data_IF_328645184989
#
_entry.id   IF_328645184989
#
_cell.length_a   1.000
_cell.length_b   1.000
_cell.length_c   1.000
_cell.angle_alpha   90.00
_cell.angle_beta   90.00
_cell.angle_gamma   90.00
#
_symmetry.space_group_name_H-M   'P 1'
#
loop_
_entity.id
_entity.type
_entity.pdbx_description
1 polymer ?
#
# COMPACT_ATOMS: atom_id res chain seq x y z
N UNK A 1 15.14 0.00 -2.19
CA UNK A 1 13.98 -0.16 -1.96
C UNK A 1 12.87 -1.17 -2.88
N UNK A 2 13.03 -0.72 -4.15
CA UNK A 2 12.42 -1.47 -5.15
C UNK A 2 12.55 -2.61 -5.39
N UNK A 3 13.97 -2.67 -5.44
CA UNK A 3 14.46 -4.52 -5.25
C UNK A 3 14.14 -5.38 -4.08
N UNK A 4 13.97 -4.77 -2.57
CA UNK A 4 13.41 -5.19 -1.73
C UNK A 4 11.79 -5.61 -1.76
N UNK A 5 11.23 -4.59 -2.25
CA UNK A 5 9.92 -4.58 -2.89
C UNK A 5 9.33 -5.56 -3.92
N UNK A 6 9.93 -5.94 -4.92
CA UNK A 6 9.86 -6.94 -6.14
C UNK A 6 10.01 -8.09 -5.57
N UNK A 7 10.13 -8.32 -4.09
CA UNK A 7 9.97 -9.56 -3.66
C UNK A 7 8.86 -9.81 -3.21
N UNK A 8 7.89 -9.13 -2.98
CA UNK A 8 7.10 -9.24 -2.02
C UNK A 8 6.04 -9.13 -3.30
N UNK A 9 4.96 -10.36 -2.87
CA UNK A 9 3.51 -10.87 -3.86
C UNK A 9 2.83 -9.53 -3.79
N UNK A 10 2.29 -8.43 -2.94
CA UNK A 10 1.48 -7.58 -3.19
C UNK A 10 2.08 -6.29 -3.95
N UNK A 11 3.35 -7.00 -4.40
CA UNK A 11 3.94 -5.29 -4.85
C UNK A 11 4.19 -5.31 -6.25
N UNK A 12 3.52 -4.63 -7.39
CA UNK A 12 2.87 -4.81 -8.82
C UNK A 12 3.63 -3.88 -9.68
N UNK A 13 4.92 -3.64 -9.07
CA UNK A 13 6.00 -2.62 -9.53
C UNK A 13 5.14 -1.51 -10.12
N UNK A 14 5.17 -0.50 -11.22
CA UNK A 14 4.44 0.79 -11.74
C UNK A 14 3.12 0.40 -12.36
N UNK A 15 2.51 0.57 -11.58
CA UNK A 15 1.16 0.59 -12.01
C UNK A 15 0.26 1.62 -11.88
N UNK A 16 -0.82 1.92 -12.64
CA UNK A 16 -1.31 3.47 -12.55
C UNK A 16 -2.60 2.84 -11.93
N UNK A 17 -3.43 4.29 -11.39
CA UNK A 17 -4.49 4.01 -10.49
C UNK A 17 -5.65 3.08 -10.63
N UNK A 18 -6.31 3.21 -12.45
CA UNK A 18 -7.35 2.60 -12.49
C UNK A 18 -6.79 1.16 -12.16
N UNK A 19 -5.92 0.58 -13.04
CA UNK A 19 -5.46 -0.75 -12.93
C UNK A 19 -5.30 -1.31 -11.62
N UNK A 20 -4.97 -0.70 -10.63
CA UNK A 20 -5.16 -0.75 -9.48
C UNK A 20 -6.21 -1.38 -8.40
N UNK A 21 -7.39 -0.29 -8.57
CA UNK A 21 -9.02 -0.67 -8.48
C UNK A 21 -8.98 -1.45 -9.00
N UNK A 22 -8.90 -2.05 -10.32
CA UNK A 22 -9.61 -3.46 -10.73
C UNK A 22 -9.01 -4.41 -10.40
N UNK A 23 -8.44 -4.54 -9.67
CA UNK A 23 -7.71 -5.90 -8.83
C UNK A 23 -8.20 -6.19 -7.37
N UNK A 24 -8.80 -4.92 -6.69
CA UNK A 24 -9.63 -5.03 -5.62
C UNK A 24 -10.74 -5.91 -5.69
N UNK A 25 -11.19 -6.71 -4.93
CA UNK A 25 -12.34 -7.30 -4.96
C UNK A 25 -13.51 -6.98 -4.11
N UNK A 26 -12.44 -7.81 -2.82
CA UNK A 26 -13.28 -7.72 -1.57
C UNK A 26 -12.65 -6.61 -0.18
N UNK A 27 -13.82 -6.30 0.96
CA UNK A 27 -13.15 -4.94 2.01
C UNK A 27 -11.66 -6.19 2.45
N UNK A 28 -10.46 -5.41 2.29
CA UNK A 28 -9.29 -5.39 2.90
C UNK A 28 -8.55 -5.98 2.03
N UNK A 29 -8.51 -6.08 0.81
CA UNK A 29 -8.03 -6.14 -0.37
C UNK A 29 -6.98 -4.99 -0.78
N UNK A 30 -5.75 -5.54 -0.90
CA UNK A 30 -5.39 -4.49 -0.82
C UNK A 30 -3.60 -4.67 -1.43
N UNK A 31 -2.99 -3.92 -2.42
CA UNK A 31 -2.03 -3.92 -3.11
C UNK A 31 -0.71 -2.71 -3.14
N UNK A 32 0.53 -2.94 -3.30
CA UNK A 32 1.62 -1.55 -3.80
C UNK A 32 1.94 -1.32 -4.51
N UNK A 33 1.88 -0.13 -5.49
CA UNK A 33 2.35 -0.01 -6.70
C UNK A 33 3.36 1.33 -6.30
N UNK A 34 4.37 1.58 -7.59
CA UNK A 34 4.78 3.05 -7.39
C UNK A 34 4.07 3.58 -8.75
N UNK A 35 4.31 5.34 -8.49
CA UNK A 35 3.52 6.11 -9.19
C UNK A 35 4.05 5.93 -10.66
N UNK A 36 3.09 5.50 -11.56
CA UNK A 36 3.13 5.99 -13.13
C UNK A 36 3.73 7.61 -13.48
N UNK A 37 3.62 8.65 -12.97
CA UNK A 37 3.82 10.03 -12.77
C UNK A 37 5.17 10.22 -12.09
N UNK A 38 5.21 9.78 -10.78
CA UNK A 38 6.35 10.53 -10.25
C UNK A 38 7.03 8.93 -9.76
N UNK A 39 8.14 9.10 -10.17
CA UNK A 39 8.81 7.70 -9.38
C UNK A 39 9.27 7.87 -8.73
N UNK A 40 9.47 6.72 -7.88
CA UNK A 40 9.95 6.75 -6.32
C UNK A 40 8.87 7.33 -5.55
N UNK A 41 7.35 7.30 -5.89
CA UNK A 41 6.73 7.63 -4.99
C UNK A 41 5.79 5.49 -4.88
N UNK A 42 5.95 5.48 -3.66
CA UNK A 42 4.87 4.31 -3.79
C UNK A 42 3.50 4.20 -2.72
N UNK A 43 2.70 3.67 -3.49
CA UNK A 43 0.97 4.00 -3.36
C UNK A 43 0.44 2.65 -2.59
N UNK A 44 0.12 2.59 -1.58
CA UNK A 44 -0.94 1.38 -1.22
C UNK A 44 -2.21 1.96 -1.36
N UNK A 45 -2.52 1.00 -2.13
CA UNK A 45 -4.26 1.18 -3.15
C UNK A 45 -4.85 -0.26 -1.84
N UNK A 46 -6.23 0.17 -1.21
CA UNK A 46 -7.02 -1.08 -0.64
C UNK A 46 -8.13 -0.63 -0.95
N UNK A 47 -9.52 -1.80 -0.54
CA UNK A 47 -10.71 -1.22 -0.58
C UNK A 47 -11.10 -1.48 0.94
N UNK A 48 -11.96 -0.37 1.61
CA UNK A 48 -12.41 -0.18 2.04
C UNK A 48 -13.72 0.33 2.59
N UNK A 49 -14.38 -0.28 2.59
CA UNK A 49 -16.45 0.29 2.47
C UNK A 49 -16.95 0.07 1.33
N UNK A 50 -16.15 -0.87 0.45
CA UNK A 50 -16.65 -0.94 -1.41
C UNK A 50 -16.04 0.80 -1.89
N UNK A 51 -15.18 1.17 -1.48
CA UNK A 51 -14.40 2.51 -1.87
C UNK A 51 -12.64 1.74 -2.19
N UNK A 52 -12.31 2.28 -3.09
CA UNK A 52 -11.06 2.05 -2.95
C UNK A 52 -10.59 3.57 -2.56
N UNK A 53 -9.45 2.92 -1.68
CA UNK A 53 -8.58 3.96 -0.77
C UNK A 53 -7.27 4.15 -1.59
N UNK A 54 -6.17 5.52 -1.46
CA UNK A 54 -4.71 5.51 -1.89
C UNK A 54 -4.35 6.24 -1.06
N UNK A 55 -2.84 5.38 -0.16
CA UNK A 55 -2.47 6.20 0.95
C UNK A 55 -0.92 6.46 0.03
N UNK A 56 -0.26 7.39 0.30
CA UNK A 56 1.07 7.59 0.05
C UNK A 56 2.02 6.70 1.34
N UNK A 57 2.88 6.02 0.81
CA UNK A 57 3.69 5.28 1.68
C UNK A 57 5.15 6.29 2.24
N UNK A 58 5.70 7.18 1.21
CA UNK A 58 6.46 7.83 1.35
C UNK A 58 6.47 9.11 1.19
N UNK A 59 6.87 9.53 2.23
CA UNK A 59 6.15 11.49 2.33
C UNK A 59 7.74 12.12 1.59
N UNK A 60 7.78 12.93 1.28
CA UNK A 60 8.89 14.17 0.23
C UNK A 60 9.97 13.96 0.72
N UNK A 61 10.68 13.56 1.84
CA UNK A 61 11.93 13.44 2.95
C UNK A 61 12.16 11.93 2.80
N UNK A 62 11.53 11.11 1.96
CA UNK A 62 12.01 9.78 1.29
C UNK A 62 11.97 8.83 2.50
N UNK A 63 11.02 9.13 3.43
CA UNK A 63 10.96 8.40 5.16
C UNK A 63 9.45 7.57 4.92
N UNK A 64 9.88 6.36 5.45
CA UNK A 64 8.38 5.89 5.29
C UNK A 64 7.62 5.63 6.57
N UNK A 65 6.37 6.18 6.47
CA UNK A 65 5.87 6.66 7.50
C UNK A 65 4.31 6.66 7.46
N UNK A 66 3.06 6.28 8.35
CA UNK A 66 2.20 6.86 8.78
C UNK A 66 1.76 8.01 9.81
N UNK A 67 0.63 8.57 9.86
CA UNK A 67 0.62 9.76 10.77
C UNK A 67 1.24 9.60 12.07
N UNK A 68 1.52 8.73 12.38
CA UNK A 68 1.59 8.29 13.98
C UNK A 68 3.01 7.48 13.91
N UNK A 69 3.53 6.71 13.39
CA UNK A 69 4.29 5.89 13.37
C UNK A 69 5.71 5.89 12.12
N UNK A 70 7.03 5.89 12.53
CA UNK A 70 7.80 6.24 11.36
C UNK A 70 8.02 4.35 11.45
N UNK A 71 8.55 3.93 9.59
CA UNK A 71 8.91 2.55 9.55
C UNK A 71 10.20 2.32 8.60
N UNK A 72 11.16 1.25 9.29
CA UNK A 72 12.23 1.34 8.54
C UNK A 72 12.13 0.91 6.76
N UNK A 73 11.31 0.47 6.36
CA UNK A 73 10.66 -0.13 4.95
C UNK A 73 9.37 0.31 4.90
N UNK A 74 8.37 -0.18 3.53
CA UNK A 74 7.39 -0.59 3.25
C UNK A 74 7.17 -2.08 3.71
N UNK A 75 7.80 -2.89 3.64
CA UNK A 75 7.70 -4.00 4.06
C UNK A 75 7.40 -4.25 5.49
N UNK A 76 7.62 -3.40 6.32
CA UNK A 76 7.69 -3.23 7.73
C UNK A 76 6.38 -2.72 7.80
N UNK A 77 6.41 -1.48 7.34
CA UNK A 77 4.91 -0.71 7.40
C UNK A 77 3.51 -1.92 6.95
N UNK A 78 3.51 -2.54 6.03
CA UNK A 78 2.55 -3.73 5.75
C UNK A 78 2.63 -4.33 6.77
N UNK A 79 3.83 -5.36 7.22
CA UNK A 79 3.89 -6.28 8.01
C UNK A 79 3.22 -5.86 9.56
N UNK A 80 2.86 -4.89 9.92
CA UNK A 80 3.27 -4.34 11.19
C UNK A 80 1.91 -3.76 11.18
N UNK A 81 1.08 -3.64 10.00
CA UNK A 81 -0.44 -3.19 10.12
C UNK A 81 -1.05 -4.74 10.21
N UNK A 82 -0.74 -5.74 9.27
CA UNK A 82 -1.16 -6.70 8.81
C UNK A 82 -1.39 -7.53 10.01
N UNK A 83 -0.22 -8.22 11.22
CA UNK A 83 0.46 -9.02 11.74
C UNK A 83 -0.37 -8.37 13.54
N UNK A 84 -0.07 -7.09 13.26
CA UNK A 84 -1.29 -6.28 14.65
C UNK A 84 -2.82 -5.94 14.19
N UNK A 85 -3.26 -6.45 12.98
CA UNK A 85 -4.47 -6.03 12.57
C UNK A 85 -5.36 -4.47 13.02
N UNK A 86 -4.35 -3.39 12.52
CA UNK A 86 -4.17 -2.44 12.84
C UNK A 86 -4.53 -1.23 11.40
N UNK A 87 -5.72 -0.89 11.45
CA UNK A 87 -5.83 0.21 10.29
C UNK A 87 -5.24 1.46 9.99
N UNK A 88 -4.65 1.46 9.05
CA UNK A 88 -3.66 2.86 8.49
C UNK A 88 -4.93 3.95 8.43
N UNK A 89 -4.57 4.66 9.45
CA UNK A 89 -5.38 6.14 9.61
C UNK A 89 -4.70 6.99 8.87
N UNK A 90 -5.55 7.89 7.97
CA UNK A 90 -4.83 8.72 7.00
C UNK A 90 -6.42 10.01 7.02
N UNK A 91 -6.07 11.30 7.48
CA UNK A 91 -6.73 12.29 6.79
C UNK A 91 -8.49 11.77 7.58
N UNK A 92 -8.20 10.78 8.44
CA UNK A 92 -9.53 10.45 8.84
C UNK A 92 -10.41 9.42 8.22
N UNK A 93 -9.53 8.54 7.65
CA UNK A 93 -10.07 7.71 6.40
C UNK A 93 -8.93 6.22 6.71
N UNK A 94 -9.73 5.00 7.58
CA UNK A 94 -9.32 3.77 7.95
C UNK A 94 -9.26 3.12 6.81
N UNK A 95 -8.25 2.46 6.78
CA UNK A 95 -7.89 1.16 5.91
C UNK A 95 -7.04 -0.29 6.62
N UNK A 96 -7.86 -1.07 6.52
CA UNK A 96 -7.49 -2.44 7.19
C UNK A 96 -7.31 -3.12 6.16
N UNK A 97 -5.57 -3.64 6.23
CA UNK A 97 -4.71 -4.75 5.58
C UNK A 97 -5.33 -5.67 5.82
N UNK A 98 -5.93 -6.72 4.93
CA UNK A 98 -6.28 -7.73 5.49
C UNK A 98 -5.82 -9.01 4.21
N UNK A 99 -6.00 -8.63 3.02
CA UNK A 99 -6.05 -9.51 1.75
C UNK A 99 -4.68 -8.97 1.30
N UNK A 100 -3.55 -9.63 0.76
CA UNK A 100 -2.91 -9.02 -0.40
C UNK A 100 -3.35 -9.39 -1.73
N UNK A 101 -3.36 -8.82 -2.60
CA UNK A 101 -3.64 -9.15 -4.41
C UNK A 101 -2.14 -9.21 -4.38
N UNK A 102 -1.83 -10.55 -4.71
CA UNK A 102 -0.97 -11.19 -4.99
C UNK A 102 -0.82 -10.78 -6.58
N UNK A 103 0.48 -10.38 -7.39
CA UNK A 103 1.18 -10.05 -8.14
C UNK A 103 0.95 -11.66 -9.19
N UNK A 104 0.09 -11.74 -10.10
CA UNK A 104 0.64 -13.00 -11.00
C UNK A 104 1.59 -12.71 -11.66
N UNK A 105 1.97 -13.82 -11.56
CA UNK A 105 3.77 -13.59 -12.18
C UNK A 105 3.79 -14.37 -13.91
#
# INVERSE_FOLDING_TARGET
MEEQLRREPWYHGKMNRKEAEKLLKVNGDFLVRESTTTPGQYVLTGLQGGQPKHLLLVDPEGVVRTKDHRFESVSHLISYHMDNHLPIISAGSEMCLQQPVERRL
#
